data_IF_963850624509
#
_entry.id   IF_963850624509
#
_cell.length_a   1.000
_cell.length_b   1.000
_cell.length_c   1.000
_cell.angle_alpha   90.00
_cell.angle_beta   90.00
_cell.angle_gamma   90.00
#
_symmetry.space_group_name_H-M   'P 1'
#
loop_
_entity.id
_entity.type
_entity.pdbx_description
1 polymer ?
#
# COMPACT_ATOMS: atom_id res chain seq x y z
N UNK A 1 12.75 35.18 -45.97
CA UNK A 1 12.72 33.11 -46.47
C UNK A 1 12.09 32.63 -45.09
N UNK A 2 10.67 32.47 -44.70
CA UNK A 2 10.58 31.83 -43.24
C UNK A 2 10.40 30.70 -43.51
N UNK A 3 11.18 30.14 -42.34
CA UNK A 3 10.94 27.89 -42.22
C UNK A 3 10.23 27.84 -41.20
N UNK A 4 9.37 27.66 -42.24
CA UNK A 4 8.27 26.72 -41.62
C UNK A 4 8.13 25.09 -41.21
N UNK A 5 9.22 25.04 -40.04
CA UNK A 5 9.39 23.96 -39.30
C UNK A 5 8.01 23.30 -38.83
N UNK A 6 7.47 22.64 -39.90
CA UNK A 6 6.11 21.56 -39.27
C UNK A 6 6.73 20.53 -38.16
N UNK A 7 7.07 20.64 -36.79
CA UNK A 7 7.87 20.23 -36.55
C UNK A 7 6.50 18.91 -35.65
N UNK A 8 6.23 17.93 -35.99
CA UNK A 8 5.25 16.52 -34.82
C UNK A 8 5.27 16.84 -33.88
N UNK A 9 4.06 16.44 -33.62
CA UNK A 9 3.84 16.88 -31.80
C UNK A 9 4.43 15.34 -31.65
N UNK A 10 4.11 14.24 -32.18
CA UNK A 10 4.71 12.99 -31.84
C UNK A 10 6.42 12.81 -31.35
N UNK A 11 6.95 13.55 -32.32
CA UNK A 11 8.40 13.42 -32.47
C UNK A 11 8.92 14.68 -31.49
N UNK A 12 8.18 15.40 -30.88
CA UNK A 12 8.10 16.23 -29.82
C UNK A 12 8.38 15.41 -27.95
N UNK A 13 6.70 14.54 -28.47
CA UNK A 13 6.71 13.94 -27.26
C UNK A 13 7.44 12.57 -27.04
N UNK A 14 7.95 12.37 -28.23
CA UNK A 14 9.08 11.19 -28.07
C UNK A 14 10.33 11.69 -27.63
N UNK A 15 11.14 12.39 -28.13
CA UNK A 15 11.86 13.13 -27.72
C UNK A 15 12.40 13.62 -26.42
N UNK A 16 11.25 14.27 -25.63
CA UNK A 16 10.99 14.55 -24.13
C UNK A 16 11.04 13.36 -23.16
N UNK A 17 10.33 12.00 -23.87
CA UNK A 17 10.26 10.97 -23.15
C UNK A 17 11.84 10.14 -23.07
N UNK A 18 12.34 10.50 -24.02
CA UNK A 18 13.92 9.63 -24.10
C UNK A 18 14.72 10.40 -23.68
N UNK A 19 14.50 11.93 -23.56
CA UNK A 19 15.44 12.82 -22.43
C UNK A 19 15.46 12.72 -21.05
N UNK A 20 14.06 12.46 -20.65
CA UNK A 20 13.78 11.89 -19.30
C UNK A 20 14.11 10.59 -18.85
N UNK A 21 14.06 9.79 -19.76
CA UNK A 21 14.90 8.48 -19.40
C UNK A 21 16.36 8.65 -19.13
N UNK A 22 16.96 9.06 -20.37
CA UNK A 22 18.33 9.53 -19.99
C UNK A 22 18.42 10.31 -18.82
N UNK A 23 18.27 11.24 -18.40
CA UNK A 23 18.16 12.24 -17.39
C UNK A 23 17.88 11.37 -15.87
N UNK A 24 16.61 10.48 -15.81
CA UNK A 24 16.51 9.40 -14.67
C UNK A 24 17.38 8.43 -14.67
N UNK A 25 18.55 7.89 -15.89
CA UNK A 25 19.55 7.09 -15.14
C UNK A 25 20.49 7.62 -14.78
N UNK A 26 20.85 9.07 -15.50
CA UNK A 26 22.09 9.78 -14.69
C UNK A 26 22.11 10.21 -13.30
N UNK A 27 20.65 10.30 -13.02
CA UNK A 27 20.20 10.83 -11.81
C UNK A 27 20.59 9.30 -10.78
N UNK A 28 20.09 8.13 -10.88
CA UNK A 28 20.32 7.01 -10.04
C UNK A 28 21.55 7.09 -10.02
N UNK A 29 22.57 7.01 -11.32
CA UNK A 29 23.96 6.59 -11.14
C UNK A 29 24.39 7.64 -10.26
N UNK A 30 24.58 9.16 -10.42
CA UNK A 30 25.53 10.25 -9.45
C UNK A 30 24.35 10.02 -8.08
N UNK A 31 23.26 9.62 -8.06
CA UNK A 31 23.11 9.74 -6.82
C UNK A 31 23.73 8.56 -5.95
N UNK A 32 23.58 7.86 -6.70
CA UNK A 32 24.47 6.29 -5.98
C UNK A 32 25.64 6.29 -5.77
N UNK A 33 26.50 6.76 -6.65
CA UNK A 33 27.67 7.52 -5.95
C UNK A 33 27.90 8.75 -5.06
N UNK A 34 27.51 9.38 -5.45
CA UNK A 34 26.92 10.49 -3.53
C UNK A 34 26.91 9.65 -2.70
N UNK A 35 25.78 8.87 -2.57
CA UNK A 35 25.49 8.22 -1.06
C UNK A 35 26.43 6.93 -0.65
N UNK A 36 27.38 6.33 -1.81
CA UNK A 36 28.61 5.57 -1.64
C UNK A 36 29.83 6.67 -0.94
N UNK A 37 29.70 7.83 -1.63
CA UNK A 37 30.74 9.08 -1.18
C UNK A 37 30.78 8.76 0.16
N UNK A 38 29.44 9.30 0.69
CA UNK A 38 28.99 9.74 2.29
C UNK A 38 28.64 9.14 3.13
N UNK A 39 28.87 7.63 2.50
CA UNK A 39 28.93 6.86 3.41
C UNK A 39 27.38 6.72 4.41
N UNK A 40 26.47 6.63 3.38
CA UNK A 40 24.87 6.74 4.12
C UNK A 40 24.49 5.59 3.63
N UNK A 41 23.47 4.82 4.37
CA UNK A 41 22.82 3.84 4.33
C UNK A 41 21.56 4.17 3.40
N UNK A 42 21.53 3.12 1.67
CA UNK A 42 20.11 3.46 1.07
C UNK A 42 19.19 3.35 1.54
N UNK A 43 18.94 2.68 2.34
CA UNK A 43 17.68 2.65 3.15
C UNK A 43 16.59 3.85 4.09
N UNK A 44 17.36 5.09 4.08
CA UNK A 44 17.51 6.03 4.42
C UNK A 44 17.19 7.31 3.71
N UNK A 45 17.18 7.24 2.46
CA UNK A 45 16.69 7.91 1.44
C UNK A 45 15.60 8.18 0.95
N UNK A 46 14.38 7.27 1.58
CA UNK A 46 12.88 7.73 1.27
C UNK A 46 12.30 9.30 1.41
N UNK A 47 11.81 9.65 0.39
CA UNK A 47 10.84 11.02 0.98
C UNK A 47 9.78 10.47 0.93
N UNK A 48 9.40 11.03 2.40
CA UNK A 48 8.08 10.65 3.78
C UNK A 48 7.57 11.91 3.46
N UNK A 49 5.90 11.43 3.04
CA UNK A 49 4.90 12.34 3.25
C UNK A 49 3.98 11.59 4.72
N UNK A 50 4.12 12.68 6.01
CA UNK A 50 3.83 11.94 7.43
C UNK A 50 2.06 12.20 7.25
N UNK A 51 1.75 12.21 6.19
CA UNK A 51 -0.31 12.62 6.26
C UNK A 51 -0.53 11.51 5.42
N UNK A 52 -2.08 11.44 5.34
CA UNK A 52 -2.63 10.97 4.05
C UNK A 52 -2.77 11.66 3.37
N UNK A 53 -3.01 11.20 1.81
CA UNK A 53 -3.67 11.45 0.49
C UNK A 53 -4.80 12.61 0.72
N UNK A 54 -5.08 13.52 -0.17
CA UNK A 54 -6.63 14.60 -0.09
C UNK A 54 -7.52 13.36 -0.40
N UNK A 55 -7.51 12.30 -1.14
CA UNK A 55 -9.08 11.44 -1.06
C UNK A 55 -8.72 10.79 -0.02
N UNK A 56 -7.89 10.40 1.14
CA UNK A 56 -7.79 9.20 1.80
C UNK A 56 -8.26 10.11 3.06
N UNK A 57 -8.16 11.32 3.09
CA UNK A 57 -8.15 12.27 4.36
C UNK A 57 -9.85 12.84 3.75
N UNK A 58 -10.59 12.85 2.47
CA UNK A 58 -11.94 12.54 2.75
C UNK A 58 -12.81 12.05 3.08
N UNK A 59 -12.22 10.78 2.95
CA UNK A 59 -13.27 9.29 3.48
C UNK A 59 -12.72 9.22 4.75
N UNK A 60 -11.49 9.98 5.54
CA UNK A 60 -11.38 9.43 6.72
C UNK A 60 -12.85 10.74 7.43
N UNK A 61 -12.72 12.25 7.01
CA UNK A 61 -13.29 12.94 7.50
C UNK A 61 -15.36 12.32 7.02
N UNK A 62 -15.29 11.74 5.99
CA UNK A 62 -16.30 11.45 5.82
C UNK A 62 -17.18 10.28 6.05
N UNK A 63 -16.17 9.19 6.90
CA UNK A 63 -16.40 8.16 7.14
C UNK A 63 -15.87 7.35 8.58
N UNK A 64 -14.61 8.16 8.97
CA UNK A 64 -13.49 7.40 9.57
C UNK A 64 -13.97 7.64 11.08
N UNK A 65 -15.26 8.34 11.40
CA UNK A 65 -16.19 7.89 12.89
C UNK A 65 -16.82 7.42 13.27
N UNK A 66 -17.71 6.25 11.66
CA UNK A 66 -18.58 5.27 11.81
C UNK A 66 -17.77 3.63 12.47
N UNK A 67 -18.71 3.62 13.48
CA UNK A 67 -18.45 1.84 13.94
C UNK A 67 -17.71 0.94 12.67
N UNK A 68 -16.98 0.24 13.14
CA UNK A 68 -16.54 -0.31 12.32
C UNK A 68 -17.43 -2.04 12.74
N UNK A 69 -18.02 -2.42 11.76
CA UNK A 69 -18.87 -3.91 11.60
C UNK A 69 -18.41 -5.18 11.91
N UNK A 70 -17.65 -5.64 10.66
CA UNK A 70 -16.31 -6.06 10.17
C UNK A 70 -15.57 -5.71 9.41
N UNK A 71 -13.89 -6.71 9.66
CA UNK A 71 -12.90 -6.51 9.03
C UNK A 71 -12.67 -7.90 7.87
N UNK A 72 -12.05 -7.53 6.92
CA UNK A 72 -11.88 -8.68 5.97
C UNK A 72 -10.40 -8.28 5.61
N UNK A 73 -9.22 -9.34 5.59
CA UNK A 73 -8.18 -9.42 5.59
C UNK A 73 -8.11 -10.39 4.03
N UNK A 74 -7.87 -9.26 3.17
CA UNK A 74 -7.87 -9.62 1.51
C UNK A 74 -6.22 -10.00 0.91
N UNK A 75 -5.90 -10.65 0.04
CA UNK A 75 -4.57 -11.38 -0.71
C UNK A 75 -4.97 -10.57 -2.22
N UNK A 76 -4.41 -9.71 -3.31
CA UNK A 76 -4.61 -9.69 -4.18
C UNK A 76 -3.28 -9.73 -5.07
N UNK A 77 -3.77 -10.82 -6.27
CA UNK A 77 -2.92 -10.76 -6.67
C UNK A 77 -1.67 -9.80 -7.47
N UNK A 78 -0.66 -9.63 -6.86
CA UNK A 78 0.24 -8.77 -7.58
C UNK A 78 -0.26 -8.22 -8.66
N UNK A 79 0.00 -7.30 -9.88
CA UNK A 79 -0.68 -7.04 -11.59
C UNK A 79 0.98 -8.07 -12.25
N UNK A 80 0.25 -8.01 -13.45
CA UNK A 80 1.46 -8.68 -14.43
C UNK A 80 2.41 -7.91 -15.11
N UNK A 81 2.45 -6.57 -14.96
CA UNK A 81 3.89 -5.63 -15.09
C UNK A 81 4.78 -5.77 -13.91
N UNK A 82 4.01 -6.12 -12.29
CA UNK A 82 5.47 -6.17 -11.47
C UNK A 82 6.17 -7.81 -11.76
N UNK A 83 5.23 -8.75 -11.87
CA UNK A 83 6.26 -10.00 -12.61
C UNK A 83 7.08 -9.55 -13.61
N UNK A 84 6.72 -8.81 -14.48
CA UNK A 84 7.76 -8.67 -15.83
C UNK A 84 8.77 -7.43 -15.16
N UNK A 85 8.59 -6.56 -14.30
CA UNK A 85 9.53 -5.95 -13.32
C UNK A 85 10.38 -7.19 -12.78
N UNK A 86 10.02 -7.88 -12.19
CA UNK A 86 10.72 -8.95 -11.15
C UNK A 86 11.51 -9.76 -12.26
N UNK A 87 10.88 -10.12 -13.49
CA UNK A 87 11.46 -11.28 -14.12
C UNK A 87 12.51 -10.08 -14.54
N UNK A 88 12.95 -9.15 -15.36
CA UNK A 88 14.03 -8.31 -15.51
C UNK A 88 14.94 -8.22 -14.09
N UNK A 89 14.53 -7.73 -13.11
CA UNK A 89 15.68 -7.80 -12.42
C UNK A 89 15.93 -9.22 -11.70
N UNK A 90 16.02 -10.40 -12.03
CA UNK A 90 16.25 -11.59 -11.27
C UNK A 90 16.72 -12.04 -13.05
N UNK A 91 16.86 -11.52 -14.25
CA UNK A 91 17.28 -12.04 -15.66
C UNK A 91 16.49 -13.69 -15.60
N UNK A 92 15.21 -13.29 -15.38
CA UNK A 92 14.03 -14.11 -15.54
C UNK A 92 14.03 -15.59 -14.43
N UNK A 93 14.86 -15.71 -13.76
CA UNK A 93 14.90 -16.52 -12.69
C UNK A 93 13.39 -16.83 -11.82
N UNK A 94 13.10 -15.36 -11.62
CA UNK A 94 11.81 -15.28 -10.80
C UNK A 94 10.50 -15.75 -11.62
N UNK A 95 10.12 -16.34 -12.59
CA UNK A 95 8.98 -16.91 -13.42
C UNK A 95 9.70 -18.48 -13.26
N UNK A 96 10.92 -18.95 -13.19
CA UNK A 96 11.16 -20.68 -13.27
C UNK A 96 10.57 -20.66 -11.25
N UNK A 97 11.04 -19.85 -10.28
CA UNK A 97 10.36 -20.49 -9.44
C UNK A 97 8.54 -20.39 -8.76
N UNK A 98 8.16 -19.09 -9.43
CA UNK A 98 6.87 -19.39 -9.62
C UNK A 98 6.28 -20.54 -10.16
N UNK A 99 6.57 -20.87 -11.39
CA UNK A 99 6.28 -22.64 -12.15
C UNK A 99 6.86 -23.55 -10.75
N UNK A 100 7.78 -23.57 -10.25
CA UNK A 100 7.99 -25.03 -9.03
C UNK A 100 7.39 -24.94 -8.10
N UNK A 101 6.68 -22.97 -7.71
CA UNK A 101 5.97 -23.50 -6.38
C UNK A 101 4.92 -22.01 -6.00
N UNK A 102 4.07 -22.08 -5.95
CA UNK A 102 3.34 -21.49 -5.75
C UNK A 102 3.28 -20.39 -4.82
N UNK A 103 3.95 -21.11 -3.69
CA UNK A 103 4.63 -19.64 -2.13
C UNK A 103 5.11 -18.85 -2.74
N UNK A 104 6.01 -18.65 -3.55
CA UNK A 104 6.52 -17.50 -4.23
C UNK A 104 5.88 -16.43 -5.03
N UNK A 105 4.55 -17.03 -5.22
CA UNK A 105 3.65 -16.05 -6.08
C UNK A 105 3.18 -14.76 -4.92
N UNK A 106 3.31 -13.39 -5.71
CA UNK A 106 3.29 -11.96 -5.06
C UNK A 106 1.99 -11.85 -4.75
N UNK A 107 1.41 -11.45 -3.50
CA UNK A 107 0.18 -11.12 -2.94
C UNK A 107 0.40 -9.42 -2.00
N UNK A 108 -0.48 -8.60 -3.05
CA UNK A 108 -0.65 -7.28 -1.85
C UNK A 108 -1.30 -7.92 -0.88
N UNK A 109 -1.25 -7.09 0.46
CA UNK A 109 -2.46 -7.40 1.18
C UNK A 109 -2.93 -6.41 1.92
N UNK A 110 -4.22 -6.15 1.95
CA UNK A 110 -4.66 -4.83 2.70
C UNK A 110 -6.26 -5.98 3.03
N UNK A 111 -6.61 -4.66 3.65
CA UNK A 111 -7.95 -4.70 4.75
C UNK A 111 -8.88 -3.96 3.94
N UNK A 112 -10.31 -4.77 3.61
CA UNK A 112 -11.51 -4.45 3.67
C UNK A 112 -11.99 -4.09 4.67
N UNK A 113 -12.71 -2.72 4.81
CA UNK A 113 -13.34 -2.50 6.41
C UNK A 113 -15.07 -2.17 6.08
N UNK A 114 -16.08 -2.78 6.78
CA UNK A 114 -17.32 -3.13 6.84
C UNK A 114 -18.11 -1.80 7.57
N UNK A 115 -18.09 -0.73 7.36
CA UNK A 115 -18.82 0.54 8.70
C UNK A 115 -20.32 0.40 8.43
N UNK A 116 -20.56 0.67 9.52
CA UNK A 116 -22.14 0.48 9.83
C UNK A 116 -22.66 2.38 9.86
N UNK A 117 -23.22 2.73 8.56
CA UNK A 117 -23.55 3.88 8.77
C UNK A 117 -25.30 3.85 9.22
N UNK A 118 -25.21 3.86 10.39
CA UNK A 118 -26.34 4.07 11.59
C UNK A 118 -26.58 6.09 11.65
N UNK A 119 -27.56 6.75 10.83
CA UNK A 119 -27.70 7.49 11.27
C UNK A 119 -28.66 7.64 12.65
N UNK A 120 -28.68 8.76 13.74
CA UNK A 120 -29.86 9.38 14.49
C UNK A 120 -31.08 9.11 14.86
N UNK A 121 -31.14 8.51 12.88
CA UNK A 121 -32.83 9.09 12.37
C UNK A 121 -33.88 7.92 13.26
N UNK A 122 -34.49 8.27 14.29
CA UNK A 122 -35.19 7.01 15.07
C UNK A 122 -36.22 6.51 14.58
N UNK A 123 -36.55 7.17 13.50
CA UNK A 123 -37.96 6.88 11.94
C UNK A 123 -37.30 5.62 10.91
N UNK A 124 -36.06 5.39 10.92
CA UNK A 124 -35.67 4.35 9.73
C UNK A 124 -34.85 3.27 10.33
N UNK A 125 -35.32 3.06 11.33
CA UNK A 125 -34.75 1.72 12.13
C UNK A 125 -34.41 0.42 11.26
N UNK A 126 -35.41 -0.03 10.36
CA UNK A 126 -34.98 -1.09 9.20
C UNK A 126 -33.90 -1.62 8.69
N UNK A 127 -33.48 -0.53 8.02
CA UNK A 127 -32.11 -0.23 7.03
C UNK A 127 -30.60 0.13 7.33
N UNK A 128 -30.34 -0.44 8.01
CA UNK A 128 -29.02 -0.15 8.62
C UNK A 128 -27.76 -0.53 6.96
N UNK A 129 -27.80 0.61 6.52
CA UNK A 129 -26.97 0.83 5.74
C UNK A 129 -25.60 0.78 6.07
N UNK A 130 -24.86 -0.30 4.93
CA UNK A 130 -23.26 -0.28 5.39
C UNK A 130 -22.60 0.26 4.02
N UNK A 131 -21.30 0.81 4.60
CA UNK A 131 -20.36 1.10 3.30
C UNK A 131 -19.48 0.41 3.55
N UNK A 132 -17.81 -0.09 2.46
CA UNK A 132 -16.87 -0.85 2.16
C UNK A 132 -16.31 0.07 1.94
N UNK A 133 -14.76 0.15 2.81
CA UNK A 133 -14.31 1.33 2.77
C UNK A 133 -12.75 0.02 2.40
N UNK A 134 -12.02 0.21 1.23
CA UNK A 134 -10.38 -0.63 1.14
C UNK A 134 -9.67 0.27 1.66
N UNK A 135 -8.47 -0.06 2.41
CA UNK A 135 -7.57 0.57 3.00
C UNK A 135 -5.87 -0.68 2.81
N UNK A 136 -5.15 0.48 2.18
CA UNK A 136 -3.89 -0.37 2.17
C UNK A 136 -2.31 0.55 2.13
N UNK A 137 -1.57 0.06 2.24
CA UNK A 137 -0.42 0.64 2.77
C UNK A 137 0.64 0.69 1.20
N UNK A 138 0.69 1.49 -0.01
CA UNK A 138 1.61 1.64 -0.92
C UNK A 138 2.17 2.32 -0.47
N UNK A 139 3.06 3.65 -1.14
CA UNK A 139 3.92 4.51 -0.81
C UNK A 139 2.97 5.73 0.27
N UNK A 140 1.88 5.70 0.32
CA UNK A 140 1.25 6.05 1.18
C UNK A 140 0.04 5.16 1.92
N UNK A 141 -0.74 5.78 2.68
CA UNK A 141 -2.32 4.78 3.17
C UNK A 141 -3.11 5.52 2.32
N UNK A 142 -3.85 4.79 1.50
CA UNK A 142 -4.89 4.80 0.70
C UNK A 142 -5.54 4.08 1.47
N UNK A 143 -6.99 4.44 0.89
CA UNK A 143 -8.35 3.97 1.41
C UNK A 143 -9.35 4.78 0.44
N UNK A 144 -10.33 3.88 -0.22
CA UNK A 144 -11.06 3.90 -1.22
C UNK A 144 -11.99 3.50 -0.85
N UNK A 145 -13.48 3.74 -1.54
CA UNK A 145 -14.63 3.28 -1.70
C UNK A 145 -14.85 2.41 -3.11
N UNK A 146 -14.82 2.04 -4.13
CA UNK A 146 -13.98 1.96 -5.50
C UNK A 146 -12.86 1.07 -4.94
N UNK A 147 -13.56 -0.21 -5.42
CA UNK A 147 -12.70 -1.72 -5.62
C UNK A 147 -13.37 -2.26 -6.63
N UNK A 148 -12.35 -3.59 -6.51
CA UNK A 148 -13.08 -5.06 -7.62
C UNK A 148 -12.46 -5.89 -6.86
N UNK A 149 -13.44 -6.45 -6.50
CA UNK A 149 -13.40 -7.75 -5.59
C UNK A 149 -13.22 -9.31 -6.60
N UNK A 150 -12.38 -9.99 -7.16
CA UNK A 150 -11.82 -10.87 -8.38
C UNK A 150 -11.75 -12.33 -7.17
N UNK A 151 -12.12 -12.92 -8.11
CA UNK A 151 -11.99 -14.32 -7.93
C UNK A 151 -10.58 -15.03 -7.83
N UNK A 152 -10.25 -14.10 -7.96
CA UNK A 152 -8.61 -14.73 -7.75
C UNK A 152 -7.57 -14.09 -6.22
N UNK A 153 -8.56 -13.72 -5.38
CA UNK A 153 -8.50 -12.71 -4.74
C UNK A 153 -8.54 -14.03 -3.43
N UNK A 154 -7.94 -13.77 -2.16
CA UNK A 154 -8.07 -14.56 -1.03
C UNK A 154 -8.87 -13.50 0.01
N UNK A 155 -9.93 -14.10 0.56
CA UNK A 155 -10.01 -12.96 1.86
C UNK A 155 -10.44 -14.12 2.72
N UNK A 156 -10.12 -13.55 4.26
CA UNK A 156 -10.48 -13.93 5.54
C UNK A 156 -10.70 -12.91 6.59
N UNK A 157 -11.64 -13.16 6.79
CA UNK A 157 -12.93 -12.61 8.07
C UNK A 157 -12.41 -12.73 8.83
N UNK A 158 -11.87 -10.72 9.99
CA UNK A 158 -11.80 -10.70 11.32
C UNK A 158 -12.80 -10.90 12.04
N UNK A 159 -12.80 -11.91 13.30
CA UNK A 159 -14.47 -11.64 14.30
C UNK A 159 -13.55 -10.42 15.25
N UNK A 160 -14.50 -9.62 15.33
CA UNK A 160 -14.13 -8.26 16.19
C UNK A 160 -14.75 -8.77 17.79
N UNK A 161 -15.06 -9.94 17.74
CA UNK A 161 -15.53 -9.95 19.40
C UNK A 161 -14.36 -10.17 20.27
N UNK A 162 -14.42 -9.70 21.56
CA UNK A 162 -13.79 -10.54 22.41
C UNK A 162 -13.73 -11.42 23.12
N UNK A 163 -13.14 -11.93 23.66
CA UNK A 163 -13.03 -13.33 24.21
C UNK A 163 -12.12 -13.08 25.70
N UNK A 164 -12.94 -12.89 26.67
CA UNK A 164 -12.56 -13.18 27.63
C UNK A 164 -12.17 -13.88 28.36
N UNK A 165 -10.82 -14.76 28.85
CA UNK A 165 -10.69 -15.59 29.36
C UNK A 165 -10.91 -16.13 30.92
N UNK A 166 -11.90 -15.08 32.01
CA UNK A 166 -12.28 -15.88 33.03
C UNK A 166 -13.66 -15.92 33.54
N UNK A 167 -13.68 -17.50 33.14
CA UNK A 167 -14.86 -18.06 33.89
C UNK A 167 -16.51 -17.79 33.48
N UNK A 168 -16.71 -16.80 32.83
CA UNK A 168 -18.14 -16.28 32.08
C UNK A 168 -17.81 -15.62 30.49
N UNK A 169 -18.18 -16.44 29.47
CA UNK A 169 -18.13 -15.82 28.58
C UNK A 169 -18.79 -14.81 27.92
N UNK A 170 -19.05 -13.21 28.21
CA UNK A 170 -20.17 -12.80 27.46
C UNK A 170 -18.81 -12.07 25.97
N UNK A 171 -19.52 -12.78 25.39
CA UNK A 171 -18.49 -12.34 24.09
C UNK A 171 -19.17 -10.67 23.33
N UNK A 172 -17.98 -9.72 24.43
CA UNK A 172 -18.53 -8.01 23.61
C UNK A 172 -17.70 -7.86 22.70
N UNK A 173 -18.69 -6.96 21.91
CA UNK A 173 -17.89 -6.90 20.57
C UNK A 173 -16.98 -5.57 20.75
N UNK A 174 -15.62 -5.80 20.07
CA UNK A 174 -15.64 -4.38 19.87
C UNK A 174 -16.05 -3.04 19.40
N UNK A 175 -16.06 -1.64 20.23
CA UNK A 175 -16.50 -0.86 18.88
C UNK A 175 -15.65 -0.15 18.97
N UNK A 176 -14.84 0.34 17.69
CA UNK A 176 -13.87 1.07 16.89
C UNK A 176 -15.13 1.60 15.94
N UNK A 177 -14.03 2.27 15.66
CA UNK A 177 -13.74 3.63 14.57
C UNK A 177 -12.83 3.48 13.57
N UNK A 178 -13.09 3.82 12.60
CA UNK A 178 -11.39 3.39 11.08
C UNK A 178 -10.40 4.49 12.06
N UNK A 179 -11.07 5.69 12.18
CA UNK A 179 -10.37 7.16 12.35
C UNK A 179 -9.45 6.33 14.28
N UNK A 180 -10.34 5.75 14.89
CA UNK A 180 -9.74 5.30 16.10
C UNK A 180 -8.76 3.94 15.78
N UNK A 181 -8.84 3.42 15.13
CA UNK A 181 -7.62 2.09 14.61
C UNK A 181 -6.62 2.59 14.13
N UNK A 182 -6.66 3.48 13.23
CA UNK A 182 -5.58 4.15 12.60
C UNK A 182 -4.87 4.85 13.40
N UNK A 183 -5.47 6.13 14.25
CA UNK A 183 -4.72 6.69 14.88
C UNK A 183 -4.20 5.77 16.33
N UNK A 184 -4.70 5.12 16.92
CA UNK A 184 -4.07 3.60 18.06
C UNK A 184 -2.99 3.35 17.53
N UNK A 185 -2.50 2.92 16.11
CA UNK A 185 -2.04 2.65 15.45
C UNK A 185 -0.44 3.23 15.12
N UNK A 186 -1.08 4.18 14.95
CA UNK A 186 -0.04 5.30 14.48
C UNK A 186 0.71 5.71 15.72
N UNK A 187 -0.16 5.98 16.70
CA UNK A 187 0.25 6.07 18.29
C UNK A 187 1.24 5.15 18.99
N UNK A 188 0.91 3.94 18.60
CA UNK A 188 1.60 2.66 18.82
C UNK A 188 2.74 2.44 18.39
N UNK A 189 2.74 2.40 17.16
CA UNK A 189 4.23 2.60 16.27
C UNK A 189 5.11 3.38 15.91
N UNK A 190 4.53 4.87 16.33
CA UNK A 190 4.78 6.17 15.40
C UNK A 190 4.74 6.26 14.09
N UNK A 191 4.59 7.62 14.15
CA UNK A 191 3.99 8.77 12.45
C UNK A 191 5.24 8.21 11.90
N UNK A 192 6.48 7.76 11.73
CA UNK A 192 7.48 7.47 10.96
C UNK A 192 6.95 6.07 10.31
N UNK A 193 7.02 5.14 11.21
CA UNK A 193 7.14 3.57 10.80
C UNK A 193 5.30 3.50 10.10
N UNK A 194 4.11 4.17 10.80
CA UNK A 194 3.14 4.41 10.53
C UNK A 194 2.93 4.91 8.97
N UNK A 195 3.74 6.28 8.61
CA UNK A 195 3.51 6.70 7.05
C UNK A 195 4.34 6.10 5.96
N UNK A 196 5.87 5.96 6.23
CA UNK A 196 6.80 5.77 5.95
C UNK A 196 6.26 4.27 5.08
N UNK A 197 6.63 4.01 3.75
CA UNK A 197 6.82 2.69 2.97
C UNK A 197 8.43 2.62 2.86
N UNK A 198 8.67 1.08 2.95
CA UNK A 198 9.74 0.31 2.32
C UNK A 198 9.32 -1.04 1.70
N UNK A 199 9.87 -1.52 0.66
CA UNK A 199 8.98 -2.56 0.63
C UNK A 199 9.70 -4.01 0.84
N UNK A 200 10.67 -4.04 1.63
CA UNK A 200 11.12 -4.79 3.02
C UNK A 200 10.77 -4.58 4.13
N UNK A 201 10.68 -3.83 4.43
CA UNK A 201 11.12 -3.46 6.18
C UNK A 201 9.35 -2.90 6.66
N UNK A 202 8.72 -1.95 5.84
CA UNK A 202 7.99 -1.46 6.22
C UNK A 202 6.31 -1.18 5.10
N UNK A 203 6.19 -2.14 4.69
CA UNK A 203 5.02 -2.34 3.41
C UNK A 203 3.66 -3.28 3.95
N UNK A 204 2.76 -3.05 2.95
CA UNK A 204 1.46 -3.61 3.07
C UNK A 204 1.12 -4.45 4.16
N UNK A 205 2.15 -5.76 3.93
CA UNK A 205 2.16 -6.88 4.97
C UNK A 205 2.33 -6.25 6.69
N UNK A 206 3.57 -5.01 6.82
CA UNK A 206 3.81 -5.13 8.19
C UNK A 206 2.72 -4.35 8.91
N UNK A 207 2.36 -3.32 7.80
CA UNK A 207 0.76 -2.26 8.01
C UNK A 207 0.05 -3.04 8.46
N UNK A 208 -0.47 -4.24 8.25
CA UNK A 208 -1.55 -5.01 8.06
C UNK A 208 -1.72 -5.83 9.53
N UNK A 209 -0.32 -6.20 10.07
CA UNK A 209 0.00 -6.89 10.99
C UNK A 209 0.01 -5.96 12.48
N UNK A 210 0.62 -4.62 11.82
CA UNK A 210 0.42 -3.35 13.07
C UNK A 210 -1.06 -3.13 13.61
N UNK A 211 -1.93 -3.01 12.42
CA UNK A 211 -3.27 -3.08 12.52
C UNK A 211 -3.60 -3.66 13.82
N UNK A 212 -3.65 -5.11 12.90
CA UNK A 212 -4.18 -6.52 13.92
C UNK A 212 -3.88 -6.30 15.22
N UNK A 213 -2.24 -6.24 15.11
CA UNK A 213 -2.16 -6.26 16.90
C UNK A 213 -2.68 -5.01 17.27
N UNK A 214 -2.77 -4.04 16.97
CA UNK A 214 -3.45 -3.28 17.56
C UNK A 214 -5.13 -3.30 18.12
N UNK A 215 -5.45 -3.98 17.37
CA UNK A 215 -6.65 -4.73 17.35
C UNK A 215 -6.69 -6.07 18.55
N UNK A 216 -5.68 -6.34 18.87
CA UNK A 216 -5.47 -7.30 19.67
C UNK A 216 -5.90 -9.05 18.96
N UNK A 217 -5.65 -9.15 17.82
CA UNK A 217 -6.62 -9.93 16.62
C UNK A 217 -5.04 -10.49 15.77
N UNK A 218 -4.22 -10.65 15.96
CA UNK A 218 -3.01 -11.01 15.51
C UNK A 218 -3.13 -12.58 16.13
N UNK A 219 -3.09 -13.47 15.14
CA UNK A 219 -2.79 -14.72 15.59
C UNK A 219 -2.42 -15.57 14.77
N UNK A 220 -1.98 -17.23 15.02
CA UNK A 220 -1.06 -17.67 13.81
C UNK A 220 -1.31 -17.75 12.40
N UNK A 221 -3.05 -18.05 12.39
CA UNK A 221 -3.46 -18.52 11.42
C UNK A 221 -3.09 -17.09 10.36
N UNK A 222 -3.60 -15.54 11.24
CA UNK A 222 -3.88 -14.52 10.31
C UNK A 222 -2.29 -14.21 9.97
N UNK A 223 -1.09 -14.67 10.67
CA UNK A 223 0.00 -14.45 10.71
C UNK A 223 0.51 -14.98 9.08
N UNK A 224 0.13 -16.40 9.06
CA UNK A 224 0.18 -17.58 7.81
C UNK A 224 -0.20 -16.41 6.63
N UNK A 225 -1.50 -16.33 7.33
CA UNK A 225 -2.15 -15.79 5.82
C UNK A 225 -1.43 -14.45 5.60
N UNK A 226 -1.09 -13.41 5.75
CA UNK A 226 -0.16 -12.05 6.00
C UNK A 226 0.82 -12.22 5.07
N UNK A 227 1.83 -13.52 5.73
CA UNK A 227 3.58 -13.46 5.45
C UNK A 227 3.55 -14.84 4.29
N UNK A 228 2.61 -15.33 3.82
CA UNK A 228 2.61 -16.75 2.84
C UNK A 228 3.47 -16.40 1.99
N UNK A 229 3.83 -15.26 1.27
CA UNK A 229 4.42 -15.13 0.43
C UNK A 229 5.80 -14.88 0.39
N UNK A 230 6.95 -15.67 -0.15
CA UNK A 230 8.45 -15.51 0.30
C UNK A 230 9.24 -14.89 -0.22
N UNK A 231 8.39 -14.27 -0.99
CA UNK A 231 9.23 -13.37 -2.12
C UNK A 231 10.49 -12.13 -1.97
N UNK A 232 10.42 -11.95 -0.21
CA UNK A 232 11.22 -11.27 -0.06
C UNK A 232 12.49 -11.88 0.35
N UNK A 233 12.56 -13.32 1.00
CA UNK A 233 13.35 -14.02 1.70
C UNK A 233 13.94 -14.39 -0.12
N UNK A 234 13.75 -14.28 -0.55
CA UNK A 234 14.36 -14.86 -2.46
C UNK A 234 14.94 -13.89 -2.81
N UNK A 235 14.81 -12.96 -2.41
CA UNK A 235 15.42 -11.66 -3.58
C UNK A 235 16.28 -10.47 -2.98
N UNK A 236 17.61 -11.10 -1.98
CA UNK A 236 18.00 -9.94 -1.23
C UNK A 236 19.10 -9.06 -2.78
N UNK A 237 18.38 -7.95 -3.23
CA UNK A 237 18.84 -7.04 -4.42
C UNK A 237 19.78 -6.67 -3.76
N UNK A 238 21.23 -6.37 -4.59
CA UNK A 238 22.25 -5.63 -4.63
C UNK A 238 22.07 -4.01 -3.84
N UNK A 239 22.67 -3.39 -3.30
CA UNK A 239 22.46 -2.35 -2.77
C UNK A 239 22.36 -1.32 -4.23
N UNK A 240 22.90 -1.48 -5.42
CA UNK A 240 22.60 -0.86 -6.41
C UNK A 240 21.10 -1.22 -6.90
N UNK A 241 20.65 -1.97 -6.96
CA UNK A 241 19.08 -2.74 -7.25
C UNK A 241 18.29 -1.61 -6.69
N UNK A 242 18.48 -1.89 -4.90
CA UNK A 242 17.67 -1.42 -3.88
C UNK A 242 17.20 0.30 -4.18
N UNK A 243 18.74 0.90 -5.06
CA UNK A 243 18.78 2.26 -4.90
C UNK A 243 17.85 2.52 -6.23
N UNK A 244 18.29 1.80 -7.45
CA UNK A 244 16.97 1.85 -8.66
C UNK A 244 15.73 2.11 -8.09
N UNK A 245 15.28 1.21 -7.14
CA UNK A 245 14.19 0.68 -6.48
C UNK A 245 13.36 2.08 -5.74
N UNK A 246 14.33 2.45 -4.93
CA UNK A 246 14.10 3.75 -4.14
C UNK A 246 13.69 4.80 -4.84
N UNK A 247 14.32 5.42 -6.04
CA UNK A 247 14.73 6.52 -6.82
C UNK A 247 13.30 6.15 -7.65
N UNK A 248 12.84 4.77 -8.06
CA UNK A 248 11.92 4.71 -8.69
C UNK A 248 10.35 5.25 -7.84
N UNK A 249 10.34 4.58 -6.64
CA UNK A 249 9.38 4.64 -5.62
C UNK A 249 9.31 6.33 -5.53
N UNK A 250 10.89 7.30 -5.25
CA UNK A 250 10.93 8.69 -5.15
C UNK A 250 9.69 8.98 -6.15
N UNK A 251 10.52 8.89 -7.39
CA UNK A 251 9.67 9.37 -8.77
C UNK A 251 7.95 9.11 -8.61
N UNK A 252 7.61 7.75 -8.24
CA UNK A 252 6.39 7.68 -8.25
C UNK A 252 5.43 8.34 -7.27
N UNK A 253 6.20 8.67 -6.07
CA UNK A 253 5.15 9.29 -4.87
C UNK A 253 5.29 10.73 -5.07
N UNK A 254 6.44 11.56 -5.67
CA UNK A 254 6.20 13.16 -6.78
C UNK A 254 5.03 13.02 -7.38
N UNK A 255 5.00 11.93 -8.18
CA UNK A 255 3.72 12.03 -9.41
C UNK A 255 2.54 11.86 -8.83
N UNK A 256 2.40 10.92 -8.25
CA UNK A 256 1.11 10.72 -6.84
C UNK A 256 0.73 11.84 -6.48
N UNK A 257 1.66 12.70 -5.85
CA UNK A 257 1.27 13.71 -5.04
C UNK A 257 1.07 14.92 -6.05
N UNK A 258 2.07 15.20 -6.72
CA UNK A 258 1.86 16.63 -7.54
C UNK A 258 1.05 16.41 -8.87
N UNK A 259 0.96 15.33 -9.36
CA UNK A 259 0.33 15.26 -10.94
C UNK A 259 -0.76 14.51 -10.52
N UNK A 260 -1.06 12.75 -9.50
CA UNK A 260 -2.33 12.48 -9.70
C UNK A 260 -3.35 13.22 -8.85
N UNK A 261 -2.96 13.65 -7.86
CA UNK A 261 -3.40 14.43 -6.48
C UNK A 261 -3.69 15.62 -7.07
N UNK A 262 -3.18 15.91 -8.08
CA UNK A 262 -3.45 17.53 -8.79
C UNK A 262 -4.80 17.05 -9.21
N UNK A 263 -6.06 18.68 -9.05
CA UNK A 263 -7.28 19.22 -9.99
C UNK A 263 -7.34 19.21 -11.08
N UNK A 264 -5.91 19.28 -11.96
CA UNK A 264 -5.48 18.91 -13.28
C UNK A 264 -6.22 17.66 -13.81
N UNK A 265 -6.73 16.63 -13.50
CA UNK A 265 -6.83 15.29 -13.70
C UNK A 265 -8.76 15.28 -13.27
N UNK A 266 -8.81 15.83 -12.46
CA UNK A 266 -10.18 15.86 -12.10
C UNK A 266 -11.08 16.89 -12.32
#
# INVERSE_FOLDING_TARGET
>A
MELNININSQQIITFIFVVSIIALILFVLVSYLVIKILQKSIDDNNIFFYKYNKQSQELLDKYGDYNVKRIYLVRQPLAKMFTIGLNLFTFYYYNDLIQKCNEYYPYHTLLLVEIELSENNIYKKELKETKFLLVEKNNCINISENFFISKTQETLAISLNKTTTHCNIKKKKIKITLNQLLDKTRNRIGSKAFFNWNIYKNNCQEFTKELLVTLNKMDSNIKEFIYRDKIIQFYNPSEFTLHIINCLCAVYNILEKYVFDSELFN
#
